data_IF_135491726757
#
_entry.id   IF_135491726757
#
_cell.length_a   1.000
_cell.length_b   1.000
_cell.length_c   1.000
_cell.angle_alpha   90.00
_cell.angle_beta   90.00
_cell.angle_gamma   90.00
#
_symmetry.space_group_name_H-M   'P 1'
#
loop_
_entity.id
_entity.type
_entity.pdbx_description
1 polymer ?
#
# COMPACT_ATOMS: atom_id res chain seq x y z
N UNK A 1 -6.37 20.30 15.02
CA UNK A 1 -5.62 19.72 16.36
C UNK A 1 -3.80 20.05 15.56
N UNK A 2 -3.16 20.40 16.44
CA UNK A 2 -1.91 20.61 15.74
C UNK A 2 -1.33 19.07 15.59
N UNK A 3 -0.98 18.53 14.75
CA UNK A 3 -0.07 17.26 14.51
C UNK A 3 1.17 18.10 14.40
N UNK A 4 2.31 17.14 15.08
CA UNK A 4 3.45 17.36 14.55
C UNK A 4 4.84 16.63 13.86
N UNK A 5 4.09 16.06 12.98
CA UNK A 5 4.51 15.27 11.70
C UNK A 5 4.06 16.06 10.80
N UNK A 6 4.54 15.73 9.48
CA UNK A 6 4.14 15.94 7.92
C UNK A 6 3.16 15.31 7.10
N UNK A 7 1.79 15.92 7.26
CA UNK A 7 0.62 15.23 6.63
C UNK A 7 0.75 15.37 5.53
N UNK A 8 0.99 15.96 4.90
CA UNK A 8 1.82 16.16 3.05
C UNK A 8 2.79 15.09 2.76
N UNK A 9 3.69 15.15 3.59
CA UNK A 9 5.11 13.97 3.57
C UNK A 9 4.26 12.81 3.46
N UNK A 10 3.35 12.28 4.63
CA UNK A 10 2.62 11.06 5.06
C UNK A 10 1.92 10.75 3.70
N UNK A 11 1.12 11.53 3.27
CA UNK A 11 0.29 11.36 1.87
C UNK A 11 1.27 10.64 0.70
N UNK A 12 2.01 11.80 0.19
CA UNK A 12 3.18 11.91 -0.96
C UNK A 12 3.87 10.20 -0.57
N UNK A 13 4.48 9.44 0.71
CA UNK A 13 5.23 8.76 0.56
C UNK A 13 4.49 7.39 0.31
N UNK A 14 2.63 8.09 0.74
CA UNK A 14 1.52 6.65 0.51
C UNK A 14 1.52 6.52 -1.73
N UNK A 15 1.72 7.96 -1.60
CA UNK A 15 1.45 7.90 -3.39
C UNK A 15 2.60 6.97 -3.77
N UNK A 16 3.84 7.29 -3.42
CA UNK A 16 4.52 6.71 -4.01
C UNK A 16 4.67 4.78 -3.63
N UNK A 17 4.52 4.29 -2.44
CA UNK A 17 4.15 2.78 -2.08
C UNK A 17 2.44 2.40 -3.02
N UNK A 18 1.59 3.06 -3.25
CA UNK A 18 0.95 2.82 -3.80
C UNK A 18 1.18 2.46 -5.67
N UNK A 19 2.12 3.51 -6.10
CA UNK A 19 2.71 3.24 -7.00
C UNK A 19 3.23 2.04 -7.48
N UNK A 20 4.23 1.52 -6.56
CA UNK A 20 4.94 0.35 -6.28
C UNK A 20 4.05 -0.62 -6.33
N UNK A 21 2.66 -0.89 -5.80
CA UNK A 21 1.81 -2.12 -5.33
C UNK A 21 1.06 -2.19 -6.86
N UNK A 22 0.62 -0.91 -7.55
CA UNK A 22 0.26 -1.42 -8.74
C UNK A 22 1.11 -1.87 -9.43
N UNK A 23 2.55 -1.65 -10.17
CA UNK A 23 2.93 -2.26 -10.72
C UNK A 23 3.57 -3.34 -10.71
N UNK A 24 2.89 -4.34 -9.00
CA UNK A 24 3.58 -5.47 -8.85
C UNK A 24 2.36 -6.07 -8.91
N UNK A 25 0.75 -5.41 -9.05
CA UNK A 25 -0.62 -6.38 -9.09
C UNK A 25 -0.38 -7.20 -9.78
N UNK A 26 -0.10 -6.86 -11.44
CA UNK A 26 0.12 -7.70 -12.49
C UNK A 26 1.08 -9.12 -12.59
N UNK A 27 2.53 -8.80 -11.89
CA UNK A 27 3.27 -9.66 -11.57
C UNK A 27 2.47 -10.87 -10.64
N UNK A 28 2.16 -10.17 -9.83
CA UNK A 28 1.37 -11.33 -8.67
C UNK A 28 0.42 -11.56 -8.84
N UNK A 29 -0.82 -11.28 -9.66
CA UNK A 29 -1.31 -12.17 -10.54
C UNK A 29 -1.03 -13.05 -11.03
N UNK A 30 -0.15 -12.91 -12.32
CA UNK A 30 0.53 -13.64 -13.14
C UNK A 30 1.02 -15.14 -12.18
N UNK A 31 1.32 -14.51 -11.09
CA UNK A 31 2.27 -15.22 -10.33
C UNK A 31 1.36 -16.21 -9.67
N UNK A 32 -0.05 -15.87 -9.40
CA UNK A 32 -1.06 -16.97 -8.61
C UNK A 32 -1.73 -17.75 -9.73
N UNK A 33 -1.57 -16.97 -11.01
CA UNK A 33 -2.31 -17.80 -12.46
C UNK A 33 -0.94 -19.43 -12.39
N UNK A 34 0.61 -19.24 -12.05
CA UNK A 34 1.20 -20.18 -12.14
C UNK A 34 1.35 -20.94 -11.27
N UNK A 35 0.68 -20.80 -9.89
CA UNK A 35 0.63 -21.37 -8.80
C UNK A 35 -0.69 -22.50 -8.40
N UNK A 36 -1.73 -22.32 -9.54
CA UNK A 36 -2.74 -22.77 -9.32
C UNK A 36 -2.94 -23.39 -10.46
N UNK A 37 -1.94 -23.41 -11.59
CA UNK A 37 -1.41 -24.20 -12.85
C UNK A 37 -0.63 -25.91 -12.02
N UNK A 38 0.54 -25.40 -11.07
CA UNK A 38 0.82 -25.76 -10.34
C UNK A 38 0.56 -27.06 -9.50
N UNK A 39 -0.53 -26.39 -8.79
CA UNK A 39 -1.23 -27.61 -8.18
C UNK A 39 -1.64 -28.26 -8.73
N UNK A 40 -2.48 -28.50 -10.31
CA UNK A 40 -3.03 -29.41 -10.70
C UNK A 40 -1.82 -30.22 -11.31
N UNK A 41 -0.33 -30.35 -11.12
CA UNK A 41 0.27 -31.43 -11.27
C UNK A 41 -0.39 -32.86 -10.60
N UNK A 42 -0.29 -33.97 -11.69
CA UNK A 42 -0.63 -35.36 -11.47
C UNK A 42 0.39 -35.79 -10.43
N UNK A 43 -0.63 -36.37 -9.35
CA UNK A 43 -0.08 -37.35 -8.12
C UNK A 43 0.68 -36.56 -7.47
N UNK A 44 0.62 -35.39 -6.99
CA UNK A 44 0.95 -34.20 -6.34
C UNK A 44 0.32 -34.56 -4.79
N UNK A 45 1.85 -34.83 -3.78
CA UNK A 45 1.49 -35.20 -2.50
C UNK A 45 0.62 -34.20 -2.09
N UNK A 46 -0.67 -34.75 -1.08
CA UNK A 46 -1.21 -34.20 -0.13
C UNK A 46 -0.76 -32.94 0.82
N UNK A 47 0.78 -32.85 1.00
CA UNK A 47 1.20 -31.95 1.60
C UNK A 47 1.73 -31.15 0.74
N UNK A 48 1.90 -31.12 -0.69
CA UNK A 48 2.40 -30.37 -1.52
C UNK A 48 1.10 -29.56 -1.71
N UNK A 49 0.38 -29.76 -2.28
CA UNK A 49 -1.39 -29.14 -1.76
C UNK A 49 -1.29 -28.07 -1.49
N UNK A 50 -0.99 -28.84 0.26
CA UNK A 50 -1.18 -27.77 1.44
C UNK A 50 -0.07 -26.60 1.41
N UNK A 51 0.53 -27.21 0.32
CA UNK A 51 1.98 -25.66 0.10
C UNK A 51 1.36 -24.62 -0.51
N UNK A 52 0.72 -25.38 -1.85
CA UNK A 52 0.32 -24.53 -2.65
C UNK A 52 -1.12 -23.67 -2.64
N UNK A 53 -1.59 -24.00 -1.61
CA UNK A 53 -3.40 -22.80 -0.99
C UNK A 53 -2.55 -22.09 -0.02
N UNK A 54 -1.54 -22.29 0.75
CA UNK A 54 -0.69 -21.43 1.47
C UNK A 54 -0.39 -20.67 0.44
N UNK A 55 0.43 -20.43 -0.37
CA UNK A 55 0.79 -19.82 -1.31
C UNK A 55 0.12 -18.75 -1.85
N UNK A 56 -1.24 -19.76 -3.01
CA UNK A 56 -1.96 -18.90 -3.48
C UNK A 56 -2.57 -17.89 -2.28
N UNK A 57 -2.91 -18.50 -1.11
CA UNK A 57 -3.50 -17.63 0.02
C UNK A 57 -3.15 -16.21 0.41
N UNK A 58 -1.35 -16.23 0.45
CA UNK A 58 -0.71 -15.12 0.39
C UNK A 58 -0.60 -14.28 -0.59
N UNK A 59 -0.69 -15.04 -1.87
CA UNK A 59 -0.95 -13.91 -3.02
C UNK A 59 -2.11 -12.97 -3.32
N UNK A 60 -3.05 -14.02 -2.98
CA UNK A 60 -4.30 -12.93 -2.88
C UNK A 60 -4.62 -11.83 -1.90
N UNK A 61 -2.89 -11.92 -1.09
CA UNK A 61 -3.52 -11.19 -0.12
C UNK A 61 -2.71 -9.28 -0.36
N UNK A 62 -2.43 -9.56 -1.61
CA UNK A 62 -2.35 -8.09 -2.16
C UNK A 62 -3.66 -6.90 -2.11
N UNK A 63 -4.77 -7.30 -1.95
CA UNK A 63 -5.78 -6.51 -1.44
C UNK A 63 -5.84 -6.06 -0.46
N UNK A 64 -5.40 -6.62 0.64
CA UNK A 64 -5.09 -5.98 1.88
C UNK A 64 -3.84 -5.15 1.86
N UNK A 65 -2.77 -5.04 0.99
CA UNK A 65 -1.76 -3.48 0.93
C UNK A 65 -2.62 -3.01 0.57
N UNK A 66 -3.24 -2.68 -0.55
CA UNK A 66 -4.18 -1.56 -1.11
C UNK A 66 -4.86 -0.78 0.22
N UNK A 67 -5.80 -1.71 0.65
CA UNK A 67 -6.38 -1.33 2.05
C UNK A 67 -5.61 -0.80 3.67
N UNK A 68 -4.33 -1.54 3.53
CA UNK A 68 -3.42 -1.26 4.57
C UNK A 68 -3.14 0.31 3.98
N UNK A 69 -2.77 0.62 3.12
CA UNK A 69 -2.24 1.94 2.58
C UNK A 69 -3.43 3.19 2.77
N UNK A 70 -4.89 2.59 2.20
CA UNK A 70 -6.33 3.58 2.35
C UNK A 70 -6.01 3.97 4.01
N UNK A 71 -5.82 2.93 4.78
CA UNK A 71 -6.05 3.01 5.98
C UNK A 71 -4.99 4.63 6.71
N UNK A 72 -4.12 4.89 6.08
CA UNK A 72 -3.05 5.10 6.89
C UNK A 72 -3.13 6.66 6.39
N UNK A 73 -3.96 6.78 4.95
CA UNK A 73 -4.30 7.89 4.29
C UNK A 73 -5.53 8.60 5.25
N UNK A 74 -6.41 7.78 5.85
CA UNK A 74 -7.62 7.71 6.10
C UNK A 74 -7.32 8.27 7.91
N UNK A 75 -6.11 8.07 8.50
CA UNK A 75 -5.54 8.38 9.70
C UNK A 75 -4.99 10.04 9.56
N UNK A 76 -4.79 10.44 8.21
CA UNK A 76 -4.93 11.90 8.83
C UNK A 76 -5.89 13.16 8.65
N UNK A 77 -5.74 13.68 10.06
CA UNK A 77 -6.86 14.40 9.96
C UNK A 77 -7.11 15.13 9.04
N UNK A 78 -8.59 15.67 9.12
CA UNK A 78 -9.09 16.57 8.01
C UNK A 78 -8.61 17.89 7.85
N UNK A 79 -8.42 18.39 6.78
CA UNK A 79 -7.68 19.50 7.01
C UNK A 79 -5.98 19.99 7.40
N UNK A 80 -5.55 18.48 7.74
CA UNK A 80 -3.81 18.85 8.22
C UNK A 80 -3.49 19.62 6.95
N UNK A 81 -3.31 18.43 6.30
CA UNK A 81 -2.62 19.09 4.65
C UNK A 81 -2.73 20.22 4.27
N UNK A 82 -4.07 20.99 4.14
CA UNK A 82 -4.32 22.57 3.76
C UNK A 82 -3.91 23.77 5.09
N UNK A 83 -3.78 22.79 6.25
CA UNK A 83 -3.87 23.99 7.07
C UNK A 83 -1.45 23.48 7.67
N UNK A 84 -1.29 22.94 7.06
CA UNK A 84 0.26 22.90 7.14
C UNK A 84 0.96 23.51 5.68
N UNK A 85 0.28 23.61 4.73
CA UNK A 85 0.38 24.08 3.62
C UNK A 85 0.13 25.38 3.50
N UNK A 86 -0.91 26.14 4.60
CA UNK A 86 -1.24 27.41 4.98
C UNK A 86 -0.50 28.16 5.63
N UNK A 87 0.54 27.08 6.69
CA UNK A 87 1.00 27.54 7.89
C UNK A 87 2.61 27.83 7.00
N UNK A 88 3.18 27.47 5.79
CA UNK A 88 4.51 27.47 5.23
C UNK A 88 4.20 28.49 3.97
N UNK A 89 3.18 29.03 3.96
CA UNK A 89 2.80 30.06 3.25
C UNK A 89 2.82 31.21 4.09
N UNK A 90 2.54 31.34 4.84
CA UNK A 90 2.69 32.35 5.97
C UNK A 90 4.07 32.41 6.42
N UNK A 91 4.50 31.51 7.32
CA UNK A 91 5.97 31.12 7.74
C UNK A 91 6.85 31.77 6.69
N UNK A 92 6.91 31.15 5.51
CA UNK A 92 8.07 32.19 4.54
C UNK A 92 7.88 33.58 4.32
N UNK A 93 6.51 34.07 4.80
CA UNK A 93 6.56 35.53 4.94
C UNK A 93 7.17 36.44 6.12
N UNK A 94 6.98 35.54 6.59
CA UNK A 94 7.55 36.23 8.36
C UNK A 94 8.89 36.09 8.06
N UNK A 95 9.51 35.33 7.97
CA UNK A 95 11.32 35.36 7.24
C UNK A 95 11.85 36.59 6.58
N UNK A 96 10.54 37.20 6.11
CA UNK A 96 11.47 37.85 4.79
C UNK A 96 10.78 39.71 5.23
N UNK A 97 10.81 40.17 6.67
CA UNK A 97 10.31 40.95 7.17
C UNK A 97 11.68 41.33 8.39
#
# INVERSE_FOLDING_TARGET
MPIKWSATKVSEAMDEVENQVILADQFIAEAKVKAEAAKKIPNLPQYMEQRFNRLIDQLDRMEYIKGAIKAVRNDIPDGAIEAEREGLRHGSTQSLM
#
